data_IF_788464888996
#
_entry.id   IF_788464888996
#
_cell.length_a   1.000
_cell.length_b   1.000
_cell.length_c   1.000
_cell.angle_alpha   90.00
_cell.angle_beta   90.00
_cell.angle_gamma   90.00
#
_symmetry.space_group_name_H-M   'P 1'
#
loop_
_entity.id
_entity.type
_entity.pdbx_description
1 polymer ?
#
# COMPACT_ATOMS: atom_id res chain seq x y z
N UNK A 1 19.65 -57.48 7.18
CA UNK A 1 20.13 -57.32 8.24
C UNK A 1 20.51 -55.73 7.88
N UNK A 2 21.31 -55.52 6.84
CA UNK A 2 21.86 -54.37 6.29
C UNK A 2 20.81 -53.51 5.61
N UNK A 3 19.61 -53.98 4.60
CA UNK A 3 18.84 -52.97 4.08
C UNK A 3 17.71 -52.69 5.21
N UNK A 4 18.19 -52.34 6.45
CA UNK A 4 17.01 -52.03 7.15
C UNK A 4 17.90 -50.94 7.99
N UNK A 5 18.92 -50.84 7.74
CA UNK A 5 19.87 -49.99 8.56
C UNK A 5 20.22 -48.67 7.08
N UNK A 6 19.88 -49.13 5.69
CA UNK A 6 20.29 -48.12 4.62
C UNK A 6 19.01 -47.52 4.56
N UNK A 7 18.03 -47.86 5.20
CA UNK A 7 16.47 -47.36 4.82
C UNK A 7 16.35 -46.22 6.36
N UNK A 8 17.08 -46.52 7.14
CA UNK A 8 16.82 -45.97 8.40
C UNK A 8 17.86 -44.84 8.01
N UNK A 9 19.38 -45.10 7.63
CA UNK A 9 20.06 -43.72 7.05
C UNK A 9 19.25 -43.03 6.20
N UNK A 10 18.61 -43.26 5.49
CA UNK A 10 17.79 -42.49 4.41
C UNK A 10 17.25 -41.66 4.64
N UNK A 11 16.27 -42.27 5.77
CA UNK A 11 15.34 -41.30 6.49
C UNK A 11 15.97 -40.36 7.39
N UNK A 12 16.54 -40.70 8.23
CA UNK A 12 17.60 -39.61 8.84
C UNK A 12 18.21 -38.45 7.80
N UNK A 13 18.59 -38.73 6.50
CA UNK A 13 19.22 -38.10 5.90
C UNK A 13 17.90 -37.10 4.98
N UNK A 14 16.83 -37.38 4.95
CA UNK A 14 15.58 -37.12 4.28
C UNK A 14 14.96 -35.93 5.61
N UNK A 15 15.27 -36.47 6.84
CA UNK A 15 14.70 -35.59 7.82
C UNK A 15 15.45 -34.48 8.42
N UNK A 16 16.90 -34.47 7.93
CA UNK A 16 18.37 -33.36 8.39
C UNK A 16 18.09 -31.53 6.89
N UNK A 17 17.32 -32.22 5.97
CA UNK A 17 17.32 -31.53 4.92
C UNK A 17 16.26 -30.54 5.01
N UNK A 18 15.13 -30.57 5.79
CA UNK A 18 14.28 -29.60 5.47
C UNK A 18 13.85 -28.54 6.53
N UNK A 19 14.48 -28.57 7.79
CA UNK A 19 14.91 -26.88 8.16
C UNK A 19 15.51 -26.08 7.83
N UNK A 20 15.02 -25.52 6.95
CA UNK A 20 15.31 -24.09 6.11
C UNK A 20 14.83 -22.98 7.48
N UNK A 21 16.45 -22.71 8.33
CA UNK A 21 16.37 -21.60 9.24
C UNK A 21 15.85 -20.35 8.32
N UNK A 22 14.29 -19.94 7.95
CA UNK A 22 13.57 -18.40 7.92
C UNK A 22 14.17 -17.96 8.76
N UNK A 23 15.13 -17.03 8.54
CA UNK A 23 15.48 -15.74 9.51
C UNK A 23 14.21 -15.09 9.56
N UNK A 24 13.29 -15.69 10.55
CA UNK A 24 11.65 -14.86 10.67
C UNK A 24 11.95 -13.92 11.67
N UNK A 25 12.99 -12.85 11.59
CA UNK A 25 13.29 -11.84 11.98
C UNK A 25 12.45 -10.15 12.08
N UNK A 26 11.68 -10.51 12.45
CA UNK A 26 9.84 -9.57 12.24
C UNK A 26 10.70 -8.36 13.08
N UNK A 27 10.85 -7.33 12.63
CA UNK A 27 11.38 -6.05 13.10
C UNK A 27 10.50 -5.57 14.12
N UNK A 28 10.66 -5.76 15.40
CA UNK A 28 10.09 -5.34 16.35
C UNK A 28 10.09 -4.22 16.61
N UNK A 29 9.70 -3.10 16.63
CA UNK A 29 9.80 -1.82 16.41
C UNK A 29 8.28 -1.55 17.10
N UNK A 30 8.48 -1.27 18.50
CA UNK A 30 7.29 -0.52 19.38
C UNK A 30 6.57 0.37 18.85
N UNK A 31 5.73 0.09 18.75
CA UNK A 31 4.67 1.19 18.08
C UNK A 31 4.08 1.41 16.61
N UNK A 32 4.96 0.36 15.91
CA UNK A 32 4.41 0.18 14.41
C UNK A 32 4.22 -1.61 14.41
N UNK A 33 2.83 -1.95 13.73
CA UNK A 33 2.39 -3.17 13.60
C UNK A 33 2.32 -2.93 11.84
N UNK A 34 2.36 -4.49 11.83
CA UNK A 34 2.35 -5.45 10.14
C UNK A 34 1.07 -5.35 9.45
N UNK A 35 1.04 -4.45 8.25
CA UNK A 35 -0.38 -4.13 8.08
C UNK A 35 -0.83 -5.71 7.33
N UNK A 36 -1.52 -6.11 6.94
CA UNK A 36 -1.81 -7.44 6.00
C UNK A 36 -1.80 -6.46 4.62
N UNK A 37 -0.50 -6.72 3.95
CA UNK A 37 -0.77 -6.58 2.60
C UNK A 37 -0.48 -7.98 2.41
N UNK A 38 -0.66 -8.54 1.19
CA UNK A 38 -0.73 -9.82 0.92
C UNK A 38 0.41 -10.25 0.07
N UNK A 39 1.82 -9.18 0.28
CA UNK A 39 2.79 -9.49 -0.86
C UNK A 39 4.30 -9.28 -0.07
N UNK A 40 4.09 -7.86 0.73
CA UNK A 40 5.43 -7.71 1.43
C UNK A 40 5.01 -7.07 3.05
N UNK A 41 5.68 -7.30 3.76
CA UNK A 41 4.89 -6.38 5.03
C UNK A 41 4.92 -5.53 5.17
N UNK A 42 4.13 -4.46 4.83
CA UNK A 42 4.07 -2.70 5.46
C UNK A 42 4.12 -2.88 6.59
N UNK A 43 5.12 -1.94 7.20
CA UNK A 43 5.39 -1.38 8.40
C UNK A 43 4.46 0.23 8.22
N UNK A 44 3.55 0.71 9.03
CA UNK A 44 2.94 1.65 9.50
C UNK A 44 2.97 2.04 11.11
N UNK A 45 2.99 2.61 11.85
CA UNK A 45 2.77 2.76 13.65
C UNK A 45 0.30 2.85 12.98
N UNK A 46 0.51 1.61 13.25
CA UNK A 46 -0.90 1.43 13.79
C UNK A 46 -0.79 2.30 14.67
N UNK A 47 -1.46 3.59 15.37
CA UNK A 47 -2.50 4.38 15.98
C UNK A 47 -3.60 3.61 16.18
N UNK A 48 -4.58 2.45 16.84
CA UNK A 48 -5.63 1.89 17.27
C UNK A 48 -6.29 3.32 17.52
N UNK A 49 -7.54 3.64 16.84
CA UNK A 49 -8.11 5.31 16.90
C UNK A 49 -8.80 5.09 18.40
N UNK A 50 -8.30 4.55 19.16
CA UNK A 50 -8.86 4.99 20.94
C UNK A 50 -9.23 6.65 21.42
N UNK A 51 -10.11 6.77 21.08
CA UNK A 51 -10.67 8.28 21.47
C UNK A 51 -10.40 8.95 22.80
N UNK A 52 -9.49 8.35 23.51
CA UNK A 52 -9.14 8.37 24.99
C UNK A 52 -7.58 8.74 25.15
N UNK A 53 -6.41 9.22 24.66
CA UNK A 53 -5.14 9.64 24.90
C UNK A 53 -4.84 11.12 24.63
N UNK A 54 -4.88 11.75 25.68
CA UNK A 54 -5.09 12.97 26.25
C UNK A 54 -3.56 14.49 25.69
N UNK A 55 -2.33 13.55 24.82
CA UNK A 55 -1.50 14.15 24.21
C UNK A 55 -0.85 12.81 23.18
N UNK A 56 -1.58 12.98 21.72
CA UNK A 56 -1.36 12.95 20.65
C UNK A 56 -0.50 13.63 19.92
N UNK A 57 1.04 12.92 19.35
CA UNK A 57 1.14 14.20 17.99
C UNK A 57 0.61 12.96 16.95
N UNK A 58 -0.40 14.22 16.43
CA UNK A 58 -0.69 13.44 14.84
C UNK A 58 0.68 13.37 14.15
N UNK A 59 0.68 12.19 13.28
CA UNK A 59 1.56 12.26 12.05
C UNK A 59 0.84 12.67 11.19
N UNK A 60 1.70 13.25 10.31
CA UNK A 60 0.87 14.15 9.14
C UNK A 60 1.56 13.59 7.65
N UNK A 61 2.82 13.09 8.19
CA UNK A 61 3.87 12.47 7.01
C UNK A 61 4.17 11.11 7.30
N UNK A 62 4.58 10.53 6.22
CA UNK A 62 5.33 9.51 6.08
C UNK A 62 6.30 9.70 5.41
N UNK A 63 8.03 9.62 6.24
CA UNK A 63 9.36 9.88 5.63
C UNK A 63 10.41 8.32 5.29
N UNK A 64 10.41 8.43 4.23
CA UNK A 64 11.71 7.33 4.07
C UNK A 64 11.99 7.44 2.34
N UNK A 65 12.99 7.28 1.97
CA UNK A 65 13.09 7.53 0.92
C UNK A 65 12.60 5.90 -0.15
N UNK A 66 12.04 4.97 0.49
CA UNK A 66 11.41 3.70 -0.11
C UNK A 66 10.02 4.26 -0.27
N UNK A 67 8.86 5.52 0.29
CA UNK A 67 7.79 5.57 0.26
C UNK A 67 7.79 6.68 -0.21
N UNK A 68 9.01 7.29 -1.11
CA UNK A 68 9.16 8.78 -1.85
C UNK A 68 8.80 8.34 -3.35
N UNK A 69 8.16 9.05 -4.08
CA UNK A 69 8.05 8.96 -5.58
C UNK A 69 9.24 9.16 -6.00
N UNK A 70 9.65 8.46 -6.80
CA UNK A 70 11.26 8.65 -7.73
C UNK A 70 11.65 9.65 -8.21
N UNK A 71 9.67 10.08 -8.60
CA UNK A 71 10.44 11.61 -9.06
C UNK A 71 9.20 12.43 -8.73
N UNK A 72 9.07 13.74 -9.12
CA UNK A 72 8.09 14.66 -8.80
C UNK A 72 7.44 14.79 -10.17
N UNK A 73 7.18 14.15 -10.40
CA UNK A 73 6.41 13.25 -12.23
C UNK A 73 5.59 11.97 -11.40
N UNK A 74 4.44 12.18 -11.25
CA UNK A 74 4.25 10.73 -10.78
C UNK A 74 2.93 10.29 -12.03
N UNK A 75 2.82 9.10 -12.73
CA UNK A 75 1.61 8.66 -13.16
C UNK A 75 0.58 8.24 -13.10
N UNK A 76 -0.46 8.90 -13.29
CA UNK A 76 -1.78 8.18 -12.89
C UNK A 76 -2.93 7.41 -13.64
N UNK A 77 -3.77 6.69 -13.77
CA UNK A 77 -4.76 5.91 -14.33
C UNK A 77 -5.89 6.42 -13.66
N UNK A 78 -7.02 6.62 -14.74
CA UNK A 78 -8.41 6.41 -14.28
C UNK A 78 -9.09 5.14 -14.42
N UNK A 79 -9.51 4.58 -13.65
CA UNK A 79 -10.32 3.43 -14.58
C UNK A 79 -11.78 3.10 -13.95
N UNK A 80 -12.39 3.48 -15.12
CA UNK A 80 -13.91 3.69 -14.84
C UNK A 80 -14.21 4.83 -15.08
N UNK A 81 -15.43 4.91 -14.01
CA UNK A 81 -16.34 6.51 -13.99
C UNK A 81 -16.54 6.79 -15.31
N UNK A 82 -17.98 7.65 -15.01
CA UNK A 82 -18.25 9.15 -15.90
C UNK A 82 -17.39 10.01 -16.09
N UNK A 83 -18.21 11.03 -17.71
CA UNK A 83 -16.96 12.21 -18.36
C UNK A 83 -16.73 12.84 -16.32
N UNK A 84 -17.79 13.29 -15.72
CA UNK A 84 -18.04 14.12 -14.24
C UNK A 84 -16.28 13.41 -13.41
N UNK A 85 -16.45 12.30 -13.26
CA UNK A 85 -15.85 11.76 -12.35
C UNK A 85 -14.65 11.84 -13.11
N UNK A 86 -13.86 11.67 -13.98
CA UNK A 86 -12.55 11.70 -14.90
C UNK A 86 -12.12 13.46 -14.34
N UNK A 87 -13.19 14.09 -14.71
CA UNK A 87 -13.06 15.74 -14.38
C UNK A 87 -12.82 16.26 -13.08
N UNK A 88 -13.46 15.41 -11.95
CA UNK A 88 -13.72 15.57 -10.86
C UNK A 88 -11.72 14.95 -10.21
N UNK A 89 -11.50 14.20 -11.07
CA UNK A 89 -10.47 13.85 -10.49
C UNK A 89 -9.26 14.72 -10.66
N UNK A 90 -9.50 15.26 -12.42
CA UNK A 90 -8.52 15.66 -13.22
C UNK A 90 -8.43 17.11 -12.10
N UNK A 91 -9.27 18.01 -11.75
CA UNK A 91 -9.68 19.14 -11.03
C UNK A 91 -9.11 19.13 -9.46
N UNK A 92 -9.32 17.81 -8.84
CA UNK A 92 -8.12 17.27 -7.77
C UNK A 92 -6.99 17.55 -7.77
N UNK A 93 -6.40 16.86 -9.01
CA UNK A 93 -5.29 16.82 -9.42
C UNK A 93 -4.66 17.83 -9.60
N UNK A 94 -5.26 19.26 -10.40
CA UNK A 94 -4.63 20.55 -10.94
C UNK A 94 -4.26 21.29 -9.24
N UNK A 95 -5.15 21.01 -7.99
CA UNK A 95 -5.40 21.62 -7.34
C UNK A 95 -3.92 21.53 -6.61
N UNK A 96 -3.66 20.22 -6.48
CA UNK A 96 -2.20 19.72 -6.05
C UNK A 96 -1.19 20.41 -6.86
N UNK A 97 -1.09 20.31 -7.90
CA UNK A 97 -0.29 20.69 -9.09
C UNK A 97 0.24 22.60 -8.67
N UNK A 98 -1.10 22.80 -8.17
CA UNK A 98 -0.75 24.62 -8.55
C UNK A 98 -0.36 25.02 -6.74
N UNK A 99 -0.28 23.74 -5.87
CA UNK A 99 0.03 24.17 -4.61
C UNK A 99 1.50 23.59 -4.12
N UNK A 100 1.67 22.43 -5.32
CA UNK A 100 3.23 21.77 -4.81
C UNK A 100 4.08 21.83 -6.21
N UNK A 101 5.04 21.20 -6.05
CA UNK A 101 5.69 20.60 -7.16
C UNK A 101 5.36 19.27 -7.91
N UNK A 102 4.62 18.70 -7.69
CA UNK A 102 4.16 17.69 -7.92
C UNK A 102 3.06 17.90 -9.38
N UNK A 103 3.67 16.93 -10.26
CA UNK A 103 3.58 17.12 -11.60
C UNK A 103 3.11 15.33 -11.60
N UNK A 104 1.60 15.24 -12.15
CA UNK A 104 0.59 13.91 -12.75
C UNK A 104 0.14 14.05 -14.22
N UNK A 105 0.78 12.59 -14.64
CA UNK A 105 0.79 12.41 -15.65
C UNK A 105 -0.02 11.20 -16.13
N UNK A 106 -1.00 11.80 -16.75
CA UNK A 106 -2.06 10.35 -17.20
C UNK A 106 -1.14 9.69 -18.45
N UNK A 107 -0.59 8.33 -17.55
CA UNK A 107 -0.20 7.49 -18.50
C UNK A 107 -0.62 5.66 -18.15
N UNK A 108 -1.09 5.41 -19.06
CA UNK A 108 -2.02 3.76 -18.98
C UNK A 108 -0.65 2.40 -19.27
N UNK A 109 0.13 2.81 -19.81
CA UNK A 109 1.06 1.95 -19.70
C UNK A 109 2.18 2.04 -18.63
N UNK A 110 2.16 2.88 -17.75
CA UNK A 110 2.74 3.00 -16.39
C UNK A 110 2.56 1.65 -15.78
N UNK A 111 4.10 0.77 -15.12
CA UNK A 111 3.94 0.13 -14.24
C UNK A 111 3.75 0.27 -12.88
N UNK A 112 4.14 1.49 -12.64
CA UNK A 112 4.12 2.21 -11.54
C UNK A 112 3.23 3.61 -11.26
N UNK A 113 2.24 3.38 -10.29
CA UNK A 113 1.18 4.70 -11.07
C UNK A 113 0.18 4.55 -10.03
N UNK A 114 -0.25 5.78 -9.38
CA UNK A 114 -1.60 6.17 -8.78
C UNK A 114 -2.91 5.21 -9.98
N UNK A 115 -3.64 4.57 -9.66
CA UNK A 115 -5.03 4.19 -10.46
C UNK A 115 -5.84 4.69 -9.58
N UNK A 116 -6.92 5.86 -10.32
CA UNK A 116 -8.28 6.17 -9.22
C UNK A 116 -9.67 5.60 -9.94
N UNK A 117 -10.07 4.64 -8.72
CA UNK A 117 -11.29 3.68 -8.95
C UNK A 117 -12.44 4.11 -8.30
N UNK A 118 -13.30 4.29 -9.10
CA UNK A 118 -14.57 4.68 -8.99
C UNK A 118 -15.20 3.33 -8.25
N UNK A 119 -15.88 3.77 -7.08
CA UNK A 119 -16.72 2.46 -6.56
C UNK A 119 -18.15 2.86 -6.03
N UNK A 120 -18.73 1.87 -5.85
CA UNK A 120 -20.55 1.77 -4.90
C UNK A 120 -19.74 2.48 -3.56
N UNK A 121 -20.27 3.46 -3.13
CA UNK A 121 -20.63 3.48 -1.39
C UNK A 121 -19.70 4.83 -1.11
N UNK A 122 -19.96 4.99 -0.06
CA UNK A 122 -19.64 6.11 1.15
C UNK A 122 -18.25 5.98 1.57
N UNK A 123 -17.43 4.96 1.41
CA UNK A 123 -15.79 5.28 1.46
C UNK A 123 -15.30 5.58 0.73
N UNK A 124 -14.02 6.44 0.68
CA UNK A 124 -12.72 6.66 0.66
C UNK A 124 -11.68 6.65 0.99
N UNK A 125 -10.96 5.66 0.35
CA UNK A 125 -9.99 5.26 1.00
C UNK A 125 -8.51 4.73 0.14
N UNK A 126 -7.42 4.38 0.70
CA UNK A 126 -6.08 4.11 0.01
C UNK A 126 -5.60 3.51 0.94
N UNK A 127 -5.41 2.10 0.74
CA UNK A 127 -4.38 1.04 1.19
C UNK A 127 -2.84 1.97 1.70
N UNK A 128 -2.45 2.25 1.08
CA UNK A 128 -0.81 3.08 0.77
C UNK A 128 -0.83 4.48 1.21
N UNK A 129 0.06 4.56 2.26
CA UNK A 129 0.18 5.99 1.96
C UNK A 129 2.10 5.98 1.26
N UNK A 130 2.14 7.38 0.49
CA UNK A 130 3.05 7.29 -0.13
C UNK A 130 3.52 6.33 -1.54
N UNK A 131 4.75 5.96 -1.93
CA UNK A 131 4.66 5.29 -2.81
C UNK A 131 4.49 3.84 -2.53
N UNK A 132 4.09 2.76 -3.27
CA UNK A 132 4.24 1.13 -2.91
C UNK A 132 4.91 0.27 -3.50
N UNK A 133 5.03 1.08 -4.86
CA UNK A 133 5.42 0.45 -6.05
C UNK A 133 4.06 -0.64 -6.99
N UNK A 134 4.29 -0.47 -8.14
CA UNK A 134 2.85 -0.96 -8.53
C UNK A 134 2.00 -0.21 -9.24
N UNK A 135 0.62 -0.42 -9.18
CA UNK A 135 -0.27 0.48 -9.67
C UNK A 135 -0.94 0.04 -8.07
N UNK A 136 -0.96 1.65 -7.63
CA UNK A 136 -1.78 1.36 -6.03
C UNK A 136 -2.86 2.17 -5.97
N UNK A 137 -3.75 1.28 -5.76
CA UNK A 137 -4.97 2.10 -5.61
C UNK A 137 -5.82 3.51 -5.26
N UNK A 138 -6.29 4.19 -5.35
CA UNK A 138 -7.14 5.07 -4.54
C UNK A 138 -8.86 5.05 -5.16
N UNK A 139 -9.30 4.54 -4.04
CA UNK A 139 -11.16 4.56 -3.72
C UNK A 139 -11.96 5.57 -3.47
N UNK A 140 -12.76 6.11 -4.88
CA UNK A 140 -13.25 7.10 -4.32
C UNK A 140 -14.92 6.70 -4.78
N UNK A 141 -15.16 6.35 -3.65
CA UNK A 141 -16.92 6.08 -3.29
C UNK A 141 -17.56 7.08 -4.13
N UNK A 142 -18.90 6.82 -4.41
CA UNK A 142 -19.62 7.77 -5.24
C UNK A 142 -20.33 8.76 -4.49
N UNK A 143 -20.58 8.65 -2.78
CA UNK A 143 -20.80 9.47 -2.40
C UNK A 143 -20.08 10.79 -2.55
N UNK A 144 -18.52 10.13 -2.29
CA UNK A 144 -16.98 11.53 -2.09
C UNK A 144 -17.20 12.43 -3.37
N UNK A 145 -17.52 11.39 -4.63
CA UNK A 145 -17.53 11.94 -5.97
C UNK A 145 -18.48 12.81 -6.19
N UNK A 146 -19.54 12.87 -5.60
CA UNK A 146 -20.84 13.37 -5.76
C UNK A 146 -20.27 14.57 -4.44
N UNK A 147 -19.51 15.70 -4.78
CA UNK A 147 -19.42 17.13 -3.68
C UNK A 147 -20.66 17.62 -3.28
N UNK A 148 -20.99 17.28 -1.92
CA UNK A 148 -21.67 17.58 -1.53
C UNK A 148 -21.68 19.41 -0.88
N UNK A 149 -22.15 19.96 -1.55
CA UNK A 149 -22.25 21.32 -1.64
C UNK A 149 -22.86 21.49 0.24
N UNK A 150 -22.03 21.66 0.85
CA UNK A 150 -21.50 22.18 2.35
C UNK A 150 -22.36 23.78 1.91
#
# INVERSE_FOLDING_TARGET
>A
MLDFLLSLAGFLLVVVQSKTFRNDSVLNIPGMEMMASDKYPHYTVIESVSRTKWHRHRREVIAGPIYDWNSYEIPYQIWGGDYNFQNLIRRGIRMWEEATCLRFRENMASRDAIRYVLEKGDSCFTEYIGRNGGHQDIIIGSECAEGKSA
#
